data_IF_631334372788
#
_entry.id   IF_631334372788
#
_cell.length_a   1.000
_cell.length_b   1.000
_cell.length_c   1.000
_cell.angle_alpha   90.00
_cell.angle_beta   90.00
_cell.angle_gamma   90.00
#
_symmetry.space_group_name_H-M   'P 1'
#
loop_
_entity.id
_entity.type
_entity.pdbx_description
1 polymer ?
#
# COMPACT_ATOMS: atom_id res chain seq x y z
N UNK A 1 19.45 23.64 28.64
CA UNK A 1 19.47 23.60 27.12
C UNK A 1 19.73 22.43 26.57
N UNK A 2 18.55 22.06 25.71
CA UNK A 2 17.84 21.25 24.49
C UNK A 2 17.77 19.77 25.33
N UNK A 3 16.76 19.54 25.10
CA UNK A 3 15.91 18.04 25.32
C UNK A 3 16.12 17.94 24.00
N UNK A 4 17.33 17.12 23.45
CA UNK A 4 17.60 16.16 22.05
C UNK A 4 16.24 15.73 22.16
N UNK A 5 15.31 16.05 21.57
CA UNK A 5 13.45 15.18 21.60
C UNK A 5 14.32 14.48 20.15
N UNK A 6 13.72 13.13 20.61
CA UNK A 6 14.24 11.59 20.02
C UNK A 6 13.24 12.37 18.72
N UNK A 7 13.60 12.46 17.56
CA UNK A 7 13.30 12.07 16.32
C UNK A 7 12.98 10.62 16.71
N UNK A 8 11.44 10.39 16.93
CA UNK A 8 10.86 8.78 17.05
C UNK A 8 10.88 8.77 15.39
N UNK A 9 11.82 7.60 15.33
CA UNK A 9 11.49 7.76 13.52
C UNK A 9 10.18 6.76 13.84
N UNK A 10 9.76 7.17 13.21
CA UNK A 10 7.64 6.76 13.57
C UNK A 10 8.01 5.35 11.73
N UNK A 11 8.07 4.53 12.62
CA UNK A 11 8.67 3.24 11.35
C UNK A 11 7.14 3.25 10.04
N UNK A 12 6.01 4.18 10.61
CA UNK A 12 4.80 4.73 9.59
C UNK A 12 4.88 6.14 9.58
N UNK A 13 3.98 6.00 8.52
CA UNK A 13 3.47 7.28 8.00
C UNK A 13 2.15 7.42 9.04
N UNK A 14 1.32 8.74 9.26
CA UNK A 14 0.13 8.65 9.94
C UNK A 14 -0.96 8.29 8.91
N UNK A 15 -0.88 7.70 7.78
CA UNK A 15 -1.59 6.62 7.49
C UNK A 15 -1.77 5.04 7.65
N UNK A 16 -0.30 4.82 7.88
CA UNK A 16 -0.22 3.46 8.21
C UNK A 16 -0.60 2.85 9.73
N UNK A 17 0.21 4.32 10.75
CA UNK A 17 -0.21 4.33 12.35
C UNK A 17 -1.94 4.26 12.02
N UNK A 18 -2.79 5.05 11.37
CA UNK A 18 -3.96 4.60 11.53
C UNK A 18 -4.76 3.83 11.31
N UNK A 19 -4.48 3.02 9.70
CA UNK A 19 -4.32 1.99 9.58
C UNK A 19 -4.17 0.94 10.73
N UNK A 20 -3.05 0.55 11.21
CA UNK A 20 -3.06 -0.25 12.38
C UNK A 20 -3.55 -0.56 13.51
N UNK A 21 -4.02 1.16 13.78
CA UNK A 21 -5.05 0.82 14.99
C UNK A 21 -6.34 0.86 14.80
N UNK A 22 -6.72 0.81 13.43
CA UNK A 22 -8.09 -0.07 13.13
C UNK A 22 -8.12 -1.11 12.96
N UNK A 23 -6.65 -1.95 12.43
CA UNK A 23 -6.32 -3.34 12.06
C UNK A 23 -6.41 -3.72 13.68
N UNK A 24 -6.09 -3.22 14.60
CA UNK A 24 -6.05 -3.96 16.21
C UNK A 24 -7.56 -3.94 16.60
N UNK A 25 -8.43 -3.08 16.05
CA UNK A 25 -9.99 -3.57 16.63
C UNK A 25 -10.73 -4.23 15.37
N UNK A 26 -10.27 -4.96 14.46
CA UNK A 26 -10.37 -5.88 13.27
C UNK A 26 -10.48 -7.19 13.72
N UNK A 27 -12.12 -7.93 14.50
CA UNK A 27 -13.27 -7.47 12.95
C UNK A 27 -14.17 -6.29 13.39
N UNK A 28 -13.95 -5.87 14.78
CA UNK A 28 -15.33 -5.00 15.56
C UNK A 28 -15.00 -3.45 15.09
N UNK A 29 -15.55 -3.38 13.90
CA UNK A 29 -15.43 -2.61 13.04
C UNK A 29 -16.40 -1.77 12.28
N UNK A 30 -17.16 -0.87 12.21
CA UNK A 30 -18.45 -0.19 12.01
C UNK A 30 -17.43 -0.32 10.10
N UNK A 31 -18.83 0.27 9.50
CA UNK A 31 -18.64 -0.18 7.79
C UNK A 31 -18.14 1.61 7.82
N UNK A 32 -18.15 2.27 8.05
CA UNK A 32 -17.10 3.56 7.42
C UNK A 32 -15.80 3.28 7.83
N UNK A 33 -15.36 2.51 9.29
CA UNK A 33 -13.81 2.46 9.50
C UNK A 33 -13.30 0.92 8.78
N UNK A 34 -14.28 0.27 7.71
CA UNK A 34 -13.74 -0.36 6.86
C UNK A 34 -13.28 0.22 5.24
N UNK A 35 -14.61 1.10 5.03
CA UNK A 35 -14.05 2.25 4.06
C UNK A 35 -12.99 2.75 4.18
N UNK A 36 -12.81 3.31 5.37
CA UNK A 36 -11.40 4.03 5.56
C UNK A 36 -10.55 3.11 5.60
N UNK A 37 -10.38 2.04 6.49
CA UNK A 37 -9.53 0.92 5.95
C UNK A 37 -8.50 0.92 4.79
N UNK A 38 -9.95 0.37 4.13
CA UNK A 38 -9.78 0.02 2.48
C UNK A 38 -9.14 1.38 1.93
N UNK A 39 -9.54 2.56 2.31
CA UNK A 39 -9.08 3.49 1.50
C UNK A 39 -7.61 4.03 1.56
N UNK A 40 -7.24 3.69 2.91
CA UNK A 40 -6.05 4.07 3.22
C UNK A 40 -5.09 3.00 3.18
N UNK A 41 -5.19 1.92 2.78
CA UNK A 41 -4.37 0.65 2.09
C UNK A 41 -4.00 0.92 0.80
N UNK A 42 -4.84 1.30 0.09
CA UNK A 42 -4.65 1.71 -1.60
C UNK A 42 -3.57 3.25 -1.58
N UNK A 43 -3.21 3.58 -0.38
CA UNK A 43 -2.68 4.86 -0.27
C UNK A 43 -1.36 4.42 0.43
N UNK A 44 -1.35 3.18 1.27
CA UNK A 44 0.28 2.80 1.67
C UNK A 44 0.92 2.11 0.84
N UNK A 45 2.67 3.31 1.02
CA UNK A 45 3.71 2.63 0.03
C UNK A 45 3.98 0.56 0.32
N UNK A 46 4.53 0.14 -0.46
CA UNK A 46 4.64 -0.79 -0.29
C UNK A 46 5.75 -1.44 0.80
N UNK A 47 6.71 -0.24 1.16
CA UNK A 47 7.33 -1.45 2.21
C UNK A 47 6.59 -0.53 3.53
N UNK A 48 5.69 0.14 3.55
CA UNK A 48 4.56 -0.05 4.93
C UNK A 48 3.81 -1.02 5.49
N UNK A 49 2.99 -1.64 3.84
CA UNK A 49 2.80 -2.53 3.97
C UNK A 49 3.35 -3.96 4.33
N UNK A 50 5.09 -4.16 3.96
CA UNK A 50 5.53 -4.91 4.02
C UNK A 50 6.50 -5.13 6.12
N UNK A 51 6.20 -3.98 6.43
CA UNK A 51 5.95 -3.86 7.73
C UNK A 51 4.78 -3.89 8.46
N UNK A 52 4.05 -3.80 7.91
CA UNK A 52 2.51 -4.20 8.28
C UNK A 52 2.26 -5.67 8.67
N UNK A 53 2.87 -6.51 7.53
CA UNK A 53 2.63 -7.51 7.50
C UNK A 53 3.84 -8.66 8.55
N UNK A 54 4.96 -7.60 8.78
CA UNK A 54 5.50 -8.44 9.51
C UNK A 54 5.48 -8.03 11.22
N UNK A 55 4.32 -7.04 11.28
CA UNK A 55 3.84 -7.01 12.70
C UNK A 55 3.29 -7.93 13.27
N UNK A 56 3.82 -8.96 14.39
CA UNK A 56 3.43 -9.78 14.60
C UNK A 56 2.10 -9.58 15.36
N UNK A 57 2.03 -8.59 16.11
CA UNK A 57 0.59 -8.08 17.27
C UNK A 57 -0.64 -7.71 16.26
N UNK A 58 -0.51 -7.81 14.73
CA UNK A 58 -1.25 -7.23 13.94
C UNK A 58 -1.40 -7.99 12.71
N UNK A 59 -0.39 -9.19 12.05
CA UNK A 59 0.03 -10.13 11.49
C UNK A 59 -1.71 -10.40 10.42
N UNK A 60 -2.23 -11.36 11.97
CA UNK A 60 -3.01 -12.49 11.79
C UNK A 60 -4.70 -11.54 11.12
N UNK A 61 -4.87 -10.53 11.92
CA UNK A 61 -5.69 -9.58 11.59
C UNK A 61 -5.65 -9.06 9.94
N UNK A 62 -4.25 -8.59 10.08
CA UNK A 62 -4.21 -7.97 8.44
C UNK A 62 -4.04 -8.86 7.21
N UNK A 63 -3.79 -10.60 7.74
CA UNK A 63 -4.13 -11.19 6.72
C UNK A 63 -5.39 -11.74 6.17
N UNK A 64 -5.99 -11.75 7.40
CA UNK A 64 -7.97 -11.76 7.90
C UNK A 64 -8.57 -10.53 6.92
N UNK A 65 -7.85 -9.22 6.90
CA UNK A 65 -8.41 -8.31 6.37
C UNK A 65 -8.04 -8.40 4.69
N UNK A 66 -6.94 -8.89 4.11
CA UNK A 66 -6.47 -9.49 3.15
C UNK A 66 -7.36 -10.26 2.28
N UNK A 67 -7.52 -11.84 3.05
CA UNK A 67 -8.64 -12.30 2.84
C UNK A 67 -9.91 -12.00 2.35
N UNK A 68 -10.42 -11.37 3.37
CA UNK A 68 -11.86 -10.69 3.42
C UNK A 68 -12.19 -9.94 2.27
N UNK A 69 -11.34 -8.78 1.74
CA UNK A 69 -11.21 -7.84 1.26
C UNK A 69 -10.05 -8.03 -0.43
N UNK A 70 -10.02 -8.86 -0.31
CA UNK A 70 -8.73 -9.80 -1.42
C UNK A 70 -9.75 -8.95 -2.81
N UNK A 71 -10.81 -9.24 -3.17
CA UNK A 71 -11.59 -9.25 -4.21
C UNK A 71 -11.92 -7.43 -4.61
N UNK A 72 -12.46 -6.55 -3.27
CA UNK A 72 -12.38 -5.06 -3.38
C UNK A 72 -11.00 -4.83 -3.41
N UNK A 73 -9.78 -5.15 -3.10
CA UNK A 73 -8.26 -4.88 -3.19
C UNK A 73 -7.97 -5.25 -4.76
N UNK A 74 -8.23 -6.09 -5.32
CA UNK A 74 -7.70 -6.36 -6.86
C UNK A 74 -8.26 -5.59 -7.43
N UNK A 75 -9.15 -4.94 -7.39
CA UNK A 75 -10.15 -4.16 -8.83
C UNK A 75 -9.27 -2.88 -8.46
N UNK A 76 -8.63 -2.59 -7.26
CA UNK A 76 -8.01 -1.36 -7.55
C UNK A 76 -6.12 -1.24 -8.11
N UNK A 77 -6.18 -2.58 -7.61
CA UNK A 77 -4.38 -2.84 -8.22
C UNK A 77 -4.54 -3.41 -9.70
N UNK A 78 -5.44 -4.05 -10.33
CA UNK A 78 -5.75 -3.85 -11.55
C UNK A 78 -5.30 -2.91 -12.76
N UNK A 79 -5.87 -1.46 -12.11
CA UNK A 79 -5.89 -0.07 -12.97
C UNK A 79 -4.27 0.18 -12.85
N UNK A 80 -3.53 -0.06 -11.99
CA UNK A 80 -2.25 -0.12 -11.77
C UNK A 80 -1.31 -0.85 -12.31
N UNK A 81 -1.81 -2.31 -12.51
CA UNK A 81 -0.93 -3.26 -13.73
C UNK A 81 -1.58 -2.29 -14.75
N UNK A 82 -2.62 -1.98 -15.45
CA UNK A 82 -2.63 -1.68 -16.84
C UNK A 82 -2.08 -0.28 -16.99
N UNK A 83 -1.25 0.73 -16.34
CA UNK A 83 -0.80 1.77 -16.41
C UNK A 83 0.78 1.16 -16.57
N UNK A 84 0.85 0.07 -15.70
CA UNK A 84 2.36 0.23 -15.31
C UNK A 84 2.62 -0.77 -16.82
N UNK A 85 2.06 -1.65 -17.13
CA UNK A 85 2.16 -2.52 -18.38
C UNK A 85 2.06 -0.99 -19.53
N UNK A 86 1.10 -0.56 -19.76
CA UNK A 86 1.26 0.76 -20.60
C UNK A 86 2.39 1.68 -20.36
N UNK A 87 2.85 1.75 -20.09
CA UNK A 87 4.17 2.54 -19.69
C UNK A 87 5.16 2.03 -19.74
N UNK A 88 5.75 0.00 -19.61
CA UNK A 88 6.43 -0.20 -20.24
C UNK A 88 6.45 -0.49 -22.12
N UNK A 89 5.62 -0.92 -22.02
CA UNK A 89 5.26 -1.24 -23.54
C UNK A 89 5.72 0.23 -24.02
N UNK A 90 4.93 1.49 -24.25
CA UNK A 90 5.53 2.69 -24.82
C UNK A 90 7.05 3.23 -24.68
N UNK A 91 7.83 2.50 -23.84
CA UNK A 91 9.42 2.78 -23.12
C UNK A 91 9.83 1.75 -24.30
N UNK A 92 9.83 0.56 -24.33
CA UNK A 92 9.97 -0.18 -24.94
C UNK A 92 9.50 0.22 -26.42
N UNK A 93 8.38 0.68 -26.76
CA UNK A 93 8.27 0.94 -28.40
C UNK A 93 9.06 2.52 -28.62
N UNK A 94 9.13 3.87 -28.00
CA UNK A 94 10.24 4.34 -28.24
C UNK A 94 11.55 3.90 -28.29
N UNK A 95 12.20 3.35 -27.26
CA UNK A 95 13.66 2.55 -27.58
C UNK A 95 13.54 2.02 -29.16
N UNK A 96 12.81 0.91 -29.46
CA UNK A 96 12.99 0.56 -30.63
C UNK A 96 12.45 0.91 -31.85
N UNK A 97 11.91 2.91 -31.54
CA UNK A 97 11.65 3.37 -32.76
C UNK A 97 13.66 3.97 -33.53
N UNK A 98 13.85 4.45 -31.51
CA UNK A 98 15.06 5.32 -32.31
C UNK A 98 16.24 4.38 -32.52
N UNK A 99 16.01 2.76 -31.85
CA UNK A 99 17.07 2.13 -32.70
C UNK A 99 17.11 1.90 -34.70
N UNK A 100 15.76 1.12 -34.85
CA UNK A 100 14.96 1.79 -36.23
C UNK A 100 15.66 3.08 -37.40
N UNK A 101 15.61 4.09 -36.61
CA UNK A 101 15.66 5.22 -37.15
C UNK A 101 17.28 5.66 -37.22
N UNK A 102 18.16 4.80 -36.10
CA UNK A 102 19.44 5.09 -35.98
C UNK A 102 20.40 3.76 -37.24
N UNK A 103 19.46 3.12 -37.62
CA UNK A 103 19.78 2.36 -38.30
C UNK A 103 19.66 1.99 -40.19
#
# INVERSE_FOLDING_TARGET
MMEVARERHRPFGRKADRFRDLLRRYPELTTYQLDEMVSIYDQLSTLEVALLSADERVAEQFDAFLHSHSGRLQMLWRDHLVFALAFIGSFASIVGLIVAVMR
#
